data_IF_091934054692
#
_entry.id   IF_091934054692
#
_cell.length_a   1.000
_cell.length_b   1.000
_cell.length_c   1.000
_cell.angle_alpha   90.00
_cell.angle_beta   90.00
_cell.angle_gamma   90.00
#
_symmetry.space_group_name_H-M   'P 1'
#
loop_
_entity.id
_entity.type
_entity.pdbx_description
1 polymer ?
#
# COMPACT_ATOMS: atom_id res chain seq x y z
N UNK A 1 11.58 -14.77 19.87
CA UNK A 1 10.53 -14.96 18.87
C UNK A 1 9.59 -13.87 18.61
N UNK A 2 9.35 -13.35 20.03
CA UNK A 2 8.16 -11.99 19.74
C UNK A 2 8.75 -10.81 18.11
N UNK A 3 10.30 -10.75 17.67
CA UNK A 3 10.50 -10.21 16.51
C UNK A 3 10.48 -10.39 15.47
N UNK A 4 10.41 -11.89 15.25
CA UNK A 4 10.26 -12.80 14.09
C UNK A 4 8.88 -12.83 14.04
N UNK A 5 7.81 -12.93 15.09
CA UNK A 5 6.56 -12.42 14.89
C UNK A 5 6.12 -11.40 14.59
N UNK A 6 6.43 -10.17 14.75
CA UNK A 6 6.62 -8.98 14.47
C UNK A 6 6.92 -8.57 12.63
N UNK A 7 7.87 -9.27 12.38
CA UNK A 7 8.41 -8.94 11.44
C UNK A 7 7.41 -9.77 10.34
N UNK A 8 6.93 -10.65 10.95
CA UNK A 8 6.24 -11.99 9.84
C UNK A 8 4.60 -11.01 9.39
N UNK A 9 4.58 -10.48 10.87
CA UNK A 9 3.14 -9.79 10.42
C UNK A 9 3.23 -8.58 10.13
N UNK A 10 4.58 -7.66 9.95
CA UNK A 10 4.41 -6.52 9.30
C UNK A 10 4.61 -6.86 7.60
N UNK A 11 4.90 -7.96 7.18
CA UNK A 11 5.02 -8.81 5.90
C UNK A 11 4.02 -8.76 5.26
N UNK A 12 3.38 -9.44 6.29
CA UNK A 12 1.70 -10.05 6.16
C UNK A 12 1.40 -9.00 5.90
N UNK A 13 0.74 -7.66 6.56
CA UNK A 13 -0.35 -6.77 6.32
C UNK A 13 0.84 -5.66 5.59
N UNK A 14 2.09 -5.88 5.03
CA UNK A 14 2.26 -4.59 3.55
C UNK A 14 1.88 -5.40 2.61
N UNK A 15 1.98 -6.72 2.24
CA UNK A 15 1.58 -7.99 0.92
C UNK A 15 -0.09 -7.34 1.02
N UNK A 16 -0.92 -7.63 1.89
CA UNK A 16 -2.59 -7.72 2.01
C UNK A 16 -3.04 -5.97 1.47
N UNK A 17 -1.89 -4.95 1.91
CA UNK A 17 -2.00 -3.32 1.61
C UNK A 17 -1.73 -3.82 0.62
N UNK A 18 -0.79 -3.80 -0.04
CA UNK A 18 -0.16 -3.59 -1.28
C UNK A 18 -0.82 -4.64 -2.74
N UNK A 19 -1.59 -5.46 -2.07
CA UNK A 19 -2.74 -6.33 -2.80
C UNK A 19 -3.82 -5.76 -3.44
N UNK A 20 -4.11 -5.19 -2.13
CA UNK A 20 -5.10 -4.40 -2.46
C UNK A 20 -5.32 -2.75 -2.79
N UNK A 21 -4.09 -2.45 -2.97
CA UNK A 21 -3.86 -0.94 -3.88
C UNK A 21 -3.73 -1.95 -5.43
N UNK A 22 -3.08 -2.64 -5.80
CA UNK A 22 -3.35 -3.02 -7.04
C UNK A 22 -4.38 -3.70 -7.55
N UNK A 23 -5.22 -3.94 -6.83
CA UNK A 23 -6.64 -4.35 -6.97
C UNK A 23 -7.35 -3.25 -7.29
N UNK A 24 -7.49 -2.33 -6.72
CA UNK A 24 -8.06 -0.90 -6.77
C UNK A 24 -7.47 -0.20 -8.14
N UNK A 25 -5.87 -0.47 -8.19
CA UNK A 25 -5.34 0.35 -9.34
C UNK A 25 -5.65 -0.52 -10.93
N UNK A 26 -6.19 -1.56 -10.80
CA UNK A 26 -6.63 -3.01 -11.88
C UNK A 26 -8.24 -1.90 -12.22
N UNK A 27 -8.58 -2.32 -11.22
CA UNK A 27 -10.45 -2.26 -11.55
C UNK A 27 -10.78 -0.60 -11.90
N UNK A 28 -9.84 0.81 -12.05
CA UNK A 28 -10.13 1.80 -12.23
C UNK A 28 -8.80 1.89 -13.31
N UNK A 29 -8.46 0.82 -13.90
CA UNK A 29 -7.84 0.81 -15.43
C UNK A 29 -8.92 -0.15 -16.67
N UNK A 30 -9.17 -0.81 -15.85
CA UNK A 30 -10.42 -2.05 -16.01
C UNK A 30 -11.50 -1.69 -15.72
N UNK A 31 -12.17 -0.86 -15.94
CA UNK A 31 -13.83 -0.71 -14.85
C UNK A 31 -14.23 -2.18 -15.27
N UNK A 32 -15.14 -2.81 -14.46
CA UNK A 32 -15.76 -4.18 -14.25
C UNK A 32 -16.96 -3.84 -13.67
N UNK A 33 -18.51 -3.86 -14.43
CA UNK A 33 -19.63 -3.21 -14.05
C UNK A 33 -20.18 -4.13 -12.67
N UNK A 34 -20.37 -3.23 -11.34
CA UNK A 34 -20.89 -3.58 -10.22
C UNK A 34 -19.85 -4.18 -9.53
N UNK A 35 -18.23 -4.29 -9.67
CA UNK A 35 -16.86 -4.29 -8.48
C UNK A 35 -16.74 -3.28 -8.17
N UNK A 36 -16.93 -2.17 -8.58
CA UNK A 36 -16.03 -0.46 -7.58
C UNK A 36 -16.70 -0.67 -6.17
N UNK A 37 -17.88 -0.80 -6.12
CA UNK A 37 -18.30 -0.99 -4.68
C UNK A 37 -18.12 -1.30 -3.78
N UNK A 38 -18.33 -3.27 -3.73
CA UNK A 38 -17.50 -4.32 -3.57
C UNK A 38 -16.30 -3.89 -2.99
N UNK A 39 -15.50 -3.74 -4.15
CA UNK A 39 -14.00 -3.38 -3.75
C UNK A 39 -13.62 -2.12 -3.18
N UNK A 40 -14.31 -1.37 -2.71
CA UNK A 40 -14.33 -0.03 -1.74
C UNK A 40 -14.90 -0.65 -0.42
N UNK A 41 -15.54 -1.08 -0.10
CA UNK A 41 -15.71 -2.13 1.12
C UNK A 41 -14.74 -2.74 1.71
N UNK A 42 -14.18 -3.77 0.77
CA UNK A 42 -13.01 -4.42 1.03
C UNK A 42 -11.68 -3.53 1.64
N UNK A 43 -11.59 -2.87 0.80
CA UNK A 43 -10.38 -1.54 0.85
C UNK A 43 -10.63 -1.21 2.31
N UNK A 44 -11.33 -0.71 2.53
CA UNK A 44 -12.41 -0.20 4.04
C UNK A 44 -11.63 -1.12 5.48
N UNK A 45 -12.30 -2.29 4.86
CA UNK A 45 -12.14 -3.64 6.11
C UNK A 45 -10.75 -4.24 6.38
N UNK A 46 -10.48 -4.28 5.26
CA UNK A 46 -9.34 -5.04 4.79
C UNK A 46 -8.15 -4.34 4.33
N UNK A 47 -7.82 -3.71 2.88
CA UNK A 47 -6.77 -3.09 2.95
C UNK A 47 -6.22 -1.93 3.42
N UNK A 48 -7.12 -0.83 3.87
CA UNK A 48 -6.85 -0.04 4.82
C UNK A 48 -6.12 -0.18 6.47
N UNK A 49 -6.94 -1.16 6.94
CA UNK A 49 -6.40 -1.61 8.31
C UNK A 49 -4.84 -2.13 8.13
N UNK A 50 -4.73 -2.81 7.09
CA UNK A 50 -3.51 -3.77 7.10
C UNK A 50 -2.36 -2.75 6.48
N UNK A 51 -2.86 -1.37 5.91
CA UNK A 51 -1.47 -0.31 6.26
C UNK A 51 -1.42 -0.29 7.23
N UNK A 52 -2.20 0.63 8.20
CA UNK A 52 -2.55 0.55 9.70
C UNK A 52 -1.07 -0.45 10.44
N UNK A 53 -1.53 -1.68 10.36
CA UNK A 53 -1.12 -2.36 10.72
C UNK A 53 0.91 -2.67 10.41
N UNK A 54 0.91 -2.65 8.92
CA UNK A 54 2.18 -2.57 8.19
C UNK A 54 2.74 -1.59 8.67
N UNK A 55 2.48 -0.10 9.21
CA UNK A 55 2.46 1.24 10.02
C UNK A 55 3.25 0.58 11.37
N UNK A 56 2.25 0.41 11.86
CA UNK A 56 2.46 -0.23 13.62
C UNK A 56 3.77 -1.01 13.65
N UNK A 57 3.70 -2.12 13.17
CA UNK A 57 4.58 -3.58 13.42
C UNK A 57 5.61 -2.54 12.57
N UNK A 58 6.11 -1.62 11.36
CA UNK A 58 7.07 -1.45 10.79
C UNK A 58 8.06 -0.11 12.19
N UNK A 59 7.07 0.17 12.98
CA UNK A 59 7.58 1.23 14.39
C UNK A 59 8.12 0.23 15.04
N UNK A 60 7.50 -0.75 15.54
CA UNK A 60 7.58 -1.83 16.14
C UNK A 60 9.27 -2.13 16.11
N UNK A 61 9.43 -2.72 14.96
CA UNK A 61 10.52 -3.52 14.24
C UNK A 61 11.62 -2.34 14.18
N UNK A 62 11.60 -1.13 14.21
CA UNK A 62 12.71 -0.04 14.37
C UNK A 62 12.94 -0.15 15.64
N UNK A 63 11.69 -0.26 16.29
CA UNK A 63 12.28 -0.56 18.23
C UNK A 63 12.98 -1.30 18.37
N UNK A 64 12.72 -2.39 18.28
CA UNK A 64 13.14 -3.86 18.78
C UNK A 64 14.62 -4.22 17.77
N UNK A 65 14.38 -3.37 16.74
CA UNK A 65 16.24 -3.57 15.90
C UNK A 65 17.23 -2.34 16.43
N UNK A 66 16.66 -1.16 17.14
CA UNK A 66 17.27 -0.50 17.48
C UNK A 66 17.84 0.91 16.42
N UNK A 67 17.01 0.78 14.91
CA UNK A 67 17.63 1.27 13.65
C UNK A 67 16.97 2.69 13.72
N UNK A 68 16.14 3.65 14.81
CA UNK A 68 15.96 4.83 14.91
C UNK A 68 17.05 5.99 13.82
N UNK A 69 18.31 5.39 14.42
CA UNK A 69 19.50 6.21 14.02
C UNK A 69 20.12 5.84 12.67
N UNK A 70 19.57 5.02 11.81
CA UNK A 70 20.01 4.30 10.55
C UNK A 70 19.52 5.26 9.54
N UNK A 71 20.54 5.32 8.51
CA UNK A 71 19.89 6.38 7.34
C UNK A 71 18.88 5.41 6.27
N UNK A 72 19.22 4.18 6.76
CA UNK A 72 18.72 3.29 5.79
C UNK A 72 16.85 3.65 6.29
N UNK A 73 16.79 3.53 7.34
CA UNK A 73 15.18 3.41 7.56
C UNK A 73 14.29 4.42 7.91
N UNK A 74 15.44 5.85 7.83
CA UNK A 74 14.48 7.17 7.78
C UNK A 74 14.26 7.25 5.98
N UNK A 75 15.36 6.75 4.77
CA UNK A 75 14.62 6.88 3.32
C UNK A 75 13.58 5.88 3.21
N UNK A 76 13.55 4.63 3.95
CA UNK A 76 12.33 3.64 3.92
C UNK A 76 11.11 3.87 4.37
N UNK A 77 11.15 4.91 5.64
CA UNK A 77 9.84 5.88 6.52
C UNK A 77 9.62 7.02 5.25
N UNK A 78 10.34 7.84 4.32
CA UNK A 78 9.88 8.38 3.66
C UNK A 78 9.12 7.84 2.46
N UNK A 79 9.57 6.52 2.00
CA UNK A 79 8.97 5.84 0.68
C UNK A 79 7.58 4.85 1.44
N UNK A 80 7.39 4.70 2.25
CA UNK A 80 6.67 4.24 3.24
C UNK A 80 5.30 5.46 3.31
N UNK A 81 5.53 6.46 3.45
CA UNK A 81 4.58 7.59 3.33
C UNK A 81 4.28 7.83 2.00
N UNK A 82 5.12 7.71 1.23
CA UNK A 82 4.75 8.04 -0.48
C UNK A 82 3.62 7.09 -0.79
N UNK A 83 3.71 5.77 -0.53
CA UNK A 83 3.35 4.40 -0.85
C UNK A 83 1.68 4.96 -0.02
N UNK A 84 1.44 5.26 1.19
CA UNK A 84 -0.11 5.62 1.81
C UNK A 84 -0.23 6.55 1.21
N UNK A 85 -0.05 7.62 0.57
CA UNK A 85 -0.29 9.22 -0.28
C UNK A 85 -0.88 7.99 -1.32
N UNK A 86 -0.04 7.53 -2.10
CA UNK A 86 -0.71 6.60 -2.84
C UNK A 86 -1.77 5.89 -3.00
N UNK A 87 -1.82 4.95 -1.86
CA UNK A 87 -3.12 4.56 -1.53
C UNK A 87 -4.55 5.35 -1.48
N UNK A 88 -4.16 6.58 -0.89
CA UNK A 88 -5.11 7.47 -0.45
C UNK A 88 -5.65 8.44 -1.63
N UNK A 89 -4.54 8.50 -2.43
CA UNK A 89 -4.81 8.97 -4.17
C UNK A 89 -5.56 8.16 -4.85
N UNK A 90 -5.39 6.27 -4.49
CA UNK A 90 -6.19 5.69 -5.54
C UNK A 90 -8.14 5.23 -4.53
N UNK A 91 -7.67 5.47 -3.79
CA UNK A 91 -9.19 5.58 -3.01
C UNK A 91 -9.87 6.89 -3.28
N UNK A 92 -9.48 7.76 -3.29
CA UNK A 92 -9.84 9.45 -3.99
C UNK A 92 -10.61 9.07 -5.73
N UNK A 93 -9.77 8.46 -6.08
CA UNK A 93 -10.24 7.90 -7.54
C UNK A 93 -10.98 6.91 -7.62
N UNK A 94 -11.57 6.16 -6.43
CA UNK A 94 -12.19 4.89 -6.62
C UNK A 94 -13.43 5.58 -6.08
N UNK A 95 -13.68 6.14 -5.06
CA UNK A 95 -14.77 6.93 -4.79
C UNK A 95 -15.53 7.67 -6.11
N UNK A 96 -14.70 8.46 -6.85
CA UNK A 96 -14.98 9.21 -7.91
C UNK A 96 -15.60 8.37 -8.50
N UNK A 97 -15.37 7.22 -9.42
CA UNK A 97 -15.09 6.56 -9.90
C UNK A 97 -16.73 5.77 -10.06
N UNK A 98 -17.29 5.30 -8.68
CA UNK A 98 -18.22 4.42 -8.64
C UNK A 98 -19.53 5.67 -8.76
N UNK A 99 -19.27 7.03 -9.05
CA UNK A 99 -20.14 7.75 -9.11
C UNK A 99 -20.42 8.04 -10.36
N UNK A 100 -19.62 7.83 -11.09
CA UNK A 100 -19.56 7.75 -12.69
C UNK A 100 -20.40 6.70 -13.52
N UNK A 101 -20.12 6.83 -14.49
CA UNK A 101 -20.73 5.52 -15.48
C UNK A 101 -20.21 5.04 -16.13
N UNK A 102 -19.69 3.84 -15.89
CA UNK A 102 -18.52 2.76 -16.54
C UNK A 102 -18.19 3.64 -17.92
N UNK A 103 -18.89 4.04 -18.83
CA UNK A 103 -18.42 4.24 -20.01
C UNK A 103 -17.86 6.08 -20.25
N UNK A 104 -18.41 6.82 -19.14
CA UNK A 104 -17.24 7.63 -19.00
C UNK A 104 -16.16 7.91 -17.94
N UNK A 105 -15.78 6.83 -17.76
CA UNK A 105 -14.67 6.65 -16.32
C UNK A 105 -13.32 6.90 -17.64
N UNK A 106 -12.78 7.98 -17.64
CA UNK A 106 -11.27 8.30 -18.23
C UNK A 106 -10.09 7.17 -17.50
N UNK A 107 -9.60 6.02 -18.01
CA UNK A 107 -9.00 5.32 -17.70
C UNK A 107 -7.69 5.71 -16.72
N UNK A 108 -7.96 5.43 -15.69
CA UNK A 108 -7.24 5.59 -14.15
C UNK A 108 -6.34 4.45 -13.91
N UNK A 109 -5.40 4.94 -12.96
CA UNK A 109 -4.79 3.83 -12.39
C UNK A 109 -3.25 3.57 -13.16
N UNK A 110 -3.14 3.96 -15.15
CA UNK A 110 -2.14 4.00 -15.31
C UNK A 110 -0.63 4.15 -14.97
N UNK A 111 -0.73 5.32 -14.29
CA UNK A 111 0.62 5.62 -13.84
C UNK A 111 1.09 4.79 -11.93
N UNK A 112 -0.22 4.37 -11.96
CA UNK A 112 -0.30 4.16 -9.94
C UNK A 112 0.89 2.59 -10.05
N UNK A 113 0.03 1.65 -10.68
CA UNK A 113 0.54 0.32 -10.76
C UNK A 113 2.11 0.33 -11.17
N UNK A 114 2.56 1.51 -11.85
CA UNK A 114 4.12 1.40 -12.06
C UNK A 114 5.26 1.90 -10.82
N UNK A 115 4.86 2.92 -10.53
CA UNK A 115 4.93 3.66 -9.35
C UNK A 115 5.21 2.90 -8.21
N UNK A 116 3.36 2.53 -7.84
CA UNK A 116 3.52 1.09 -6.95
C UNK A 116 4.69 0.14 -6.85
N UNK A 117 4.86 -0.59 -8.13
CA UNK A 117 5.95 -1.13 -7.90
C UNK A 117 7.41 -1.17 -7.99
N UNK A 118 7.50 0.27 -8.49
CA UNK A 118 8.85 1.09 -8.08
C UNK A 118 9.22 1.32 -6.42
N UNK A 119 7.89 1.83 -5.93
CA UNK A 119 8.18 2.17 -4.64
C UNK A 119 8.23 1.08 -3.41
N UNK A 120 7.78 0.22 -3.82
CA UNK A 120 7.90 -1.21 -2.97
C UNK A 120 9.38 -2.53 -3.51
N UNK A 121 9.59 -2.44 -4.54
CA UNK A 121 11.30 -2.70 -5.42
C UNK A 121 12.29 -2.23 -4.12
N UNK A 122 12.25 -0.45 -4.27
CA UNK A 122 12.80 0.59 -3.33
C UNK A 122 12.90 0.09 -2.00
N UNK A 123 11.37 -0.12 -1.19
CA UNK A 123 11.20 -0.61 -0.02
C UNK A 123 11.93 -2.00 0.75
N UNK A 124 12.23 -3.01 -0.03
CA UNK A 124 12.46 -3.98 -0.16
C UNK A 124 13.69 -4.40 -0.32
N UNK A 125 14.24 -3.57 -1.58
CA UNK A 125 16.40 -3.26 -1.37
C UNK A 125 16.33 -2.19 -0.42
N UNK A 126 16.00 -1.31 0.19
CA UNK A 126 16.64 -0.54 0.91
C UNK A 126 16.42 -2.01 2.95
N UNK A 127 15.40 -2.65 2.63
CA UNK A 127 15.61 -3.35 4.06
C UNK A 127 16.66 -4.82 4.03
N UNK A 128 16.74 -4.78 2.99
CA UNK A 128 17.52 -6.01 2.45
C UNK A 128 19.01 -5.54 2.14
N UNK A 129 19.95 -4.62 2.07
CA UNK A 129 20.74 -4.54 1.67
C UNK A 129 21.63 -3.36 3.04
N UNK A 130 20.17 -3.08 3.59
CA UNK A 130 20.51 -1.76 5.01
C UNK A 130 21.97 -1.13 4.59
N UNK A 131 21.98 -0.27 3.75
CA UNK A 131 23.04 0.65 3.60
C UNK A 131 23.20 1.88 4.56
#
# INVERSE_FOLDING_TARGET
MLYELTKTAHLVSLFVWTGGMVAVGLALRYPADGFLKPLKTYDRAVTTPAMIAALLFGILLGIQGGWFSSGWLGMKIILVLVLSGLHGALIGRLRKAIWESPREIKPGGKMFLPIGLVVLTLIVLLVTIKP
#
